data_IF_454208840873
#
_entry.id   IF_454208840873
#
_cell.length_a   1.000
_cell.length_b   1.000
_cell.length_c   1.000
_cell.angle_alpha   90.00
_cell.angle_beta   90.00
_cell.angle_gamma   90.00
#
_symmetry.space_group_name_H-M   'P 1'
#
loop_
_entity.id
_entity.type
_entity.pdbx_description
1 polymer ?
#
# COMPACT_ATOMS: atom_id res chain seq x y z
N UNK A 1 -17.87 16.78 -2.44
CA UNK A 1 -17.08 17.93 -2.66
C UNK A 1 -15.78 17.50 -3.15
N UNK A 2 -14.97 16.57 -3.15
CA UNK A 2 -13.52 16.25 -2.79
C UNK A 2 -12.90 16.61 -4.05
N UNK A 3 -12.64 17.87 -4.46
CA UNK A 3 -11.79 18.25 -5.65
C UNK A 3 -11.00 18.94 -4.79
N UNK A 4 -9.89 18.74 -3.75
CA UNK A 4 -9.08 19.11 -3.31
C UNK A 4 -7.95 18.81 -3.02
N UNK A 5 -7.65 17.48 -2.42
CA UNK A 5 -6.25 16.71 -1.87
C UNK A 5 -5.73 15.84 -2.82
N UNK A 6 -5.49 15.99 -3.98
CA UNK A 6 -4.60 14.95 -5.19
C UNK A 6 -3.49 15.49 -6.05
N UNK A 7 -3.09 15.86 -4.99
CA UNK A 7 -1.55 15.97 -5.45
C UNK A 7 -0.26 16.06 -5.41
N UNK A 8 -0.41 14.26 -5.11
CA UNK A 8 1.13 13.74 -4.32
C UNK A 8 1.38 12.77 -5.08
N UNK A 9 1.46 12.55 -6.40
CA UNK A 9 1.85 10.85 -6.60
C UNK A 9 3.12 11.29 -7.10
N UNK A 10 3.44 10.10 -7.15
CA UNK A 10 4.92 10.04 -7.64
C UNK A 10 4.87 10.00 -9.10
N UNK A 11 5.05 10.56 -9.89
CA UNK A 11 5.03 10.54 -11.12
C UNK A 11 6.12 10.46 -11.17
N UNK A 12 5.95 8.83 -12.01
CA UNK A 12 7.01 8.06 -12.78
C UNK A 12 6.69 8.79 -14.39
N UNK A 13 7.47 9.90 -14.94
CA UNK A 13 7.40 9.86 -16.43
C UNK A 13 6.41 10.69 -16.88
N UNK A 14 6.31 11.84 -16.98
CA UNK A 14 5.75 12.70 -17.65
C UNK A 14 5.52 12.21 -19.72
N UNK A 15 5.25 11.83 -20.25
CA UNK A 15 5.78 11.16 -21.51
C UNK A 15 5.06 9.90 -22.18
N UNK A 16 4.98 9.48 -23.14
CA UNK A 16 5.08 8.06 -23.78
C UNK A 16 6.46 7.66 -23.37
N UNK A 17 5.58 5.88 -22.95
CA UNK A 17 7.04 5.58 -21.94
C UNK A 17 7.85 5.29 -22.91
N UNK A 18 9.26 5.42 -22.85
CA UNK A 18 10.25 4.78 -23.23
C UNK A 18 10.34 2.99 -23.82
N UNK A 19 10.87 2.68 -24.91
CA UNK A 19 10.90 1.04 -25.14
C UNK A 19 11.83 0.44 -23.94
N UNK A 20 10.52 -0.33 -23.34
CA UNK A 20 11.50 -1.22 -21.85
C UNK A 20 10.13 -0.67 -20.88
N UNK A 21 9.79 0.38 -20.78
CA UNK A 21 8.94 1.08 -19.77
C UNK A 21 7.26 1.05 -19.62
N UNK A 22 6.92 -0.53 -20.17
CA UNK A 22 5.94 -0.45 -20.95
C UNK A 22 5.07 -1.29 -19.75
N UNK A 23 5.70 -2.05 -18.91
CA UNK A 23 4.79 -2.54 -17.96
C UNK A 23 4.80 -2.25 -16.89
N UNK A 24 5.45 -1.34 -16.60
CA UNK A 24 5.58 -0.49 -15.47
C UNK A 24 4.54 1.05 -15.42
N UNK A 25 4.62 1.16 -16.75
CA UNK A 25 3.41 2.07 -17.16
C UNK A 25 1.88 1.87 -16.80
N UNK A 26 1.58 0.73 -17.23
CA UNK A 26 0.36 0.07 -17.22
C UNK A 26 -0.28 -0.66 -15.87
N UNK A 27 1.17 -0.97 -15.15
CA UNK A 27 0.75 -1.01 -13.59
C UNK A 27 0.28 -0.05 -12.95
N UNK A 28 0.97 1.39 -13.29
CA UNK A 28 0.90 2.88 -12.28
C UNK A 28 -0.66 3.22 -12.88
N UNK A 29 -0.56 2.96 -14.22
CA UNK A 29 -2.02 3.47 -15.25
C UNK A 29 -3.31 2.37 -13.71
N UNK A 30 -2.82 1.46 -13.78
CA UNK A 30 -3.78 0.38 -12.79
C UNK A 30 -4.22 0.97 -11.43
N UNK A 31 -3.34 0.81 -11.01
CA UNK A 31 -3.19 1.68 -9.57
C UNK A 31 -4.25 3.29 -9.25
N UNK A 32 -3.72 3.87 -10.20
CA UNK A 32 -4.66 4.98 -10.46
C UNK A 32 -5.97 5.06 -11.03
N UNK A 33 -6.20 4.02 -11.94
CA UNK A 33 -7.59 3.79 -12.29
C UNK A 33 -8.74 3.50 -10.65
N UNK A 34 -8.16 2.26 -10.67
CA UNK A 34 -8.51 1.33 -9.27
C UNK A 34 -8.67 2.50 -8.20
N UNK A 35 -7.41 3.57 -7.43
CA UNK A 35 -7.74 4.07 -6.44
C UNK A 35 -8.65 5.36 -6.93
N UNK A 36 -8.93 5.61 -8.27
CA UNK A 36 -9.82 7.09 -8.15
C UNK A 36 -10.90 6.86 -8.83
N UNK A 37 -11.47 5.29 -9.40
CA UNK A 37 -12.74 5.53 -9.78
C UNK A 37 -13.26 3.43 -9.90
N UNK A 38 -12.47 3.09 -8.79
CA UNK A 38 -12.89 1.75 -8.57
C UNK A 38 -12.42 0.62 -9.59
N UNK A 39 -12.20 -0.77 -8.73
CA UNK A 39 -12.10 -1.53 -9.81
C UNK A 39 -12.87 -2.29 -10.79
N UNK A 40 -14.33 -1.55 -10.77
CA UNK A 40 -15.12 -2.13 -11.87
C UNK A 40 -15.06 -1.13 -12.92
N UNK A 41 -13.89 -0.01 -13.00
CA UNK A 41 -13.45 0.74 -14.11
C UNK A 41 -12.71 0.30 -14.67
N UNK A 42 -12.03 -0.82 -13.89
CA UNK A 42 -10.49 -1.10 -14.78
C UNK A 42 -11.12 -2.04 -15.98
N UNK A 43 -10.62 -1.71 -17.13
CA UNK A 43 -10.84 -3.07 -18.31
C UNK A 43 -8.91 -2.45 -18.80
N UNK A 44 -8.85 -3.26 -20.33
CA UNK A 44 -7.89 -3.04 -20.96
C UNK A 44 -7.68 -1.70 -21.85
N UNK A 45 -9.03 -1.26 -21.67
CA UNK A 45 -9.21 0.06 -22.83
C UNK A 45 -8.76 0.89 -21.42
N UNK A 46 -9.50 1.33 -20.51
CA UNK A 46 -8.83 1.77 -19.84
C UNK A 46 -7.64 2.16 -19.65
N UNK A 47 -6.18 0.97 -19.18
CA UNK A 47 -5.48 0.86 -18.83
C UNK A 47 -4.91 1.39 -19.96
N UNK A 48 -5.25 1.07 -21.21
CA UNK A 48 -4.69 1.46 -22.34
C UNK A 48 -4.26 2.89 -22.36
N UNK A 49 -5.28 3.33 -22.19
CA UNK A 49 -5.77 4.90 -22.34
C UNK A 49 -5.02 5.86 -21.32
N UNK A 50 -5.08 5.54 -20.31
CA UNK A 50 -4.64 5.78 -19.15
C UNK A 50 -3.11 6.23 -18.84
N UNK A 51 -2.61 4.59 -19.54
CA UNK A 51 -0.91 4.49 -19.65
C UNK A 51 -0.68 5.14 -21.37
N UNK A 52 -1.37 5.90 -21.81
CA UNK A 52 -0.61 6.08 -22.93
C UNK A 52 -0.45 5.73 -24.14
N UNK A 53 -0.83 4.29 -24.37
CA UNK A 53 -0.10 2.90 -24.98
C UNK A 53 -1.49 2.37 -25.96
N UNK A 54 -0.69 1.80 -26.53
CA UNK A 54 -2.26 0.71 -27.29
C UNK A 54 -2.92 -0.19 -26.93
N UNK A 55 -4.13 -0.34 -27.00
CA UNK A 55 -4.62 -1.78 -26.55
C UNK A 55 -3.30 -3.17 -26.72
N UNK A 56 -2.69 -3.42 -28.15
CA UNK A 56 -1.99 -4.36 -27.72
C UNK A 56 -0.78 -4.15 -26.67
N UNK A 57 -0.48 -3.03 -26.52
CA UNK A 57 0.10 -3.59 -25.44
C UNK A 57 0.83 -3.68 -24.14
N UNK A 58 -0.94 -3.60 -23.69
CA UNK A 58 -1.48 -4.15 -22.78
C UNK A 58 -1.54 -5.74 -22.75
N UNK A 59 -2.16 -6.14 -23.62
CA UNK A 59 -2.07 -7.57 -23.88
C UNK A 59 -0.89 -8.40 -24.32
N UNK A 60 0.04 -7.69 -24.71
CA UNK A 60 1.92 -8.05 -24.82
C UNK A 60 2.52 -8.70 -23.43
N UNK A 61 1.88 -7.56 -22.66
CA UNK A 61 2.36 -7.57 -21.03
C UNK A 61 1.61 -8.50 -19.95
N UNK A 62 0.56 -8.36 -20.11
CA UNK A 62 -0.55 -9.28 -19.14
C UNK A 62 -1.10 -10.34 -20.14
N UNK A 63 -1.16 -11.63 -20.06
CA UNK A 63 -2.25 -12.24 -20.31
C UNK A 63 -3.56 -12.06 -20.23
N UNK A 64 -4.40 -11.55 -19.10
CA UNK A 64 -5.34 -11.04 -17.75
C UNK A 64 -5.14 -9.68 -17.24
N UNK A 65 -6.46 -9.57 -17.00
CA UNK A 65 -6.34 -8.01 -15.83
C UNK A 65 -6.23 -8.73 -14.41
N UNK A 66 -6.52 -9.80 -14.01
CA UNK A 66 -5.50 -10.36 -12.82
C UNK A 66 -4.50 -10.81 -12.76
N UNK A 67 -3.67 -11.32 -13.62
CA UNK A 67 -2.34 -10.62 -13.78
C UNK A 67 -1.81 -9.38 -13.62
N UNK A 68 -2.67 -8.74 -14.40
CA UNK A 68 -2.31 -7.52 -14.07
C UNK A 68 -2.43 -6.69 -12.97
N UNK A 69 -3.61 -7.02 -12.06
CA UNK A 69 -3.89 -6.96 -10.65
C UNK A 69 -2.94 -7.36 -9.48
N UNK A 70 -2.15 -8.37 -10.17
CA UNK A 70 -1.56 -9.34 -9.08
C UNK A 70 -0.42 -8.25 -8.91
N UNK A 71 -0.03 -7.94 -10.58
CA UNK A 71 1.49 -7.43 -10.68
C UNK A 71 1.17 -6.01 -9.94
N UNK A 72 0.63 -4.83 -9.71
CA UNK A 72 0.08 -3.81 -9.70
C UNK A 72 -0.27 -3.99 -7.85
N UNK A 73 -0.29 -5.49 -7.37
CA UNK A 73 -0.72 -4.95 -5.99
C UNK A 73 0.37 -5.51 -5.33
N UNK A 74 1.50 -6.61 -5.80
CA UNK A 74 2.80 -7.01 -5.38
C UNK A 74 3.56 -5.84 -5.50
N UNK A 75 3.39 -4.41 -6.73
CA UNK A 75 4.28 -3.31 -6.66
C UNK A 75 3.88 -2.17 -5.03
N UNK A 76 2.60 -2.55 -5.17
CA UNK A 76 2.37 -1.74 -4.13
C UNK A 76 2.18 -2.12 -2.74
N UNK A 77 2.51 -3.20 -2.26
CA UNK A 77 3.60 -3.66 -1.05
C UNK A 77 5.05 -3.54 -1.06
N UNK A 78 5.54 -3.28 -2.50
CA UNK A 78 6.96 -3.53 -2.89
C UNK A 78 7.30 -1.64 -2.20
N UNK A 79 6.43 -0.99 -2.59
CA UNK A 79 6.63 0.82 -2.24
C UNK A 79 6.24 0.66 -0.75
N UNK A 80 5.27 0.37 -0.61
CA UNK A 80 5.09 0.61 0.76
C UNK A 80 5.76 0.37 1.63
N UNK A 81 6.43 -0.75 1.95
CA UNK A 81 7.18 -1.23 2.67
C UNK A 81 8.71 -0.64 2.96
N UNK A 82 8.82 -0.56 1.55
CA UNK A 82 10.25 0.78 1.14
C UNK A 82 10.05 1.92 1.39
N UNK A 83 9.43 2.70 1.34
CA UNK A 83 8.84 4.18 1.80
C UNK A 83 8.03 4.19 3.21
N UNK A 84 7.12 3.10 3.86
CA UNK A 84 6.96 3.20 5.08
C UNK A 84 7.34 2.51 6.30
N UNK A 85 8.81 1.74 6.17
CA UNK A 85 9.31 1.25 7.02
C UNK A 85 8.96 0.74 8.38
N UNK A 86 8.70 -0.26 8.89
CA UNK A 86 8.26 -0.54 10.53
C UNK A 86 9.90 -0.42 10.66
N UNK A 87 10.93 -0.24 10.47
CA UNK A 87 12.48 -0.46 10.66
C UNK A 87 12.77 0.72 11.63
N UNK A 88 13.59 0.72 12.91
CA UNK A 88 13.72 1.95 12.85
C UNK A 88 15.87 1.73 13.05
N UNK A 89 15.67 3.18 12.87
CA UNK A 89 17.05 3.60 12.49
C UNK A 89 18.30 3.76 13.71
N UNK A 90 17.60 4.04 14.81
CA UNK A 90 18.56 3.99 16.26
C UNK A 90 18.55 2.23 16.54
N UNK A 91 17.78 1.53 16.33
CA UNK A 91 17.64 0.49 16.62
C UNK A 91 16.78 -0.12 18.08
N UNK A 92 16.00 1.21 18.18
CA UNK A 92 15.08 1.46 19.35
C UNK A 92 13.92 1.71 19.42
N UNK A 93 12.70 1.60 20.45
CA UNK A 93 11.57 1.90 19.96
C UNK A 93 11.36 3.42 19.67
N UNK A 94 12.16 4.09 19.56
CA UNK A 94 11.67 5.63 19.77
C UNK A 94 11.66 6.22 18.15
N UNK A 95 12.27 5.62 17.14
CA UNK A 95 11.65 6.34 15.88
C UNK A 95 11.44 4.74 15.36
N UNK A 96 10.89 4.00 16.05
CA UNK A 96 10.19 2.66 15.15
C UNK A 96 9.11 3.23 14.62
N UNK A 97 8.29 2.44 13.10
CA UNK A 97 7.45 3.02 12.38
C UNK A 97 7.41 4.66 11.72
N UNK A 98 8.42 5.07 12.37
CA UNK A 98 8.52 6.86 12.08
C UNK A 98 7.92 7.47 10.84
N UNK A 99 8.56 6.46 9.81
CA UNK A 99 8.34 6.63 7.98
C UNK A 99 7.07 6.78 7.52
N UNK A 100 6.12 5.59 8.23
CA UNK A 100 4.70 5.49 8.08
C UNK A 100 3.97 6.49 7.35
N UNK A 101 3.64 7.62 8.63
CA UNK A 101 3.30 8.93 7.97
C UNK A 101 3.66 9.17 6.87
N UNK A 102 4.56 9.27 6.25
CA UNK A 102 5.45 9.90 5.25
C UNK A 102 5.07 9.18 3.89
N UNK A 103 5.41 8.06 3.81
CA UNK A 103 5.22 6.83 3.18
C UNK A 103 3.76 6.50 2.69
N UNK A 104 2.78 6.44 3.76
CA UNK A 104 1.92 6.68 3.47
C UNK A 104 0.88 7.82 2.32
N UNK A 105 1.84 8.93 3.03
CA UNK A 105 1.05 10.37 2.00
C UNK A 105 1.95 10.18 0.88
N UNK A 106 2.89 10.01 0.63
CA UNK A 106 3.98 9.39 -0.98
C UNK A 106 3.26 9.00 -2.22
N UNK A 107 2.37 7.68 -1.04
CA UNK A 107 2.23 6.13 -1.97
C UNK A 107 0.73 6.42 -1.71
N UNK A 108 -0.14 7.13 -1.62
CA UNK A 108 -1.82 7.48 -1.60
C UNK A 108 -2.50 6.23 -2.26
N UNK A 109 -2.09 6.52 -3.62
CA UNK A 109 -3.22 5.64 -4.49
C UNK A 109 -2.90 4.58 -4.44
N UNK A 110 -1.41 4.17 -4.00
CA UNK A 110 -1.22 2.56 -3.84
C UNK A 110 -1.90 2.00 -2.39
N UNK A 111 -2.19 2.86 -1.81
CA UNK A 111 -2.50 2.46 0.11
C UNK A 111 -4.34 2.35 -0.30
N UNK A 112 -5.32 2.93 -1.36
CA UNK A 112 -6.44 3.33 -1.23
C UNK A 112 -6.57 1.77 -2.52
N UNK A 113 -5.89 1.42 -3.78
CA UNK A 113 -5.25 0.50 -4.26
C UNK A 113 -5.31 -0.99 -3.69
N UNK A 114 -4.29 -0.93 -2.79
CA UNK A 114 -4.77 -2.16 -1.72
C UNK A 114 -6.22 -2.49 -0.66
N UNK A 115 -6.44 -1.33 -0.41
CA UNK A 115 -7.79 -1.65 0.21
C UNK A 115 -8.84 -1.56 -0.70
N UNK A 116 -9.12 -1.19 -1.51
CA UNK A 116 -10.18 -1.67 -3.20
C UNK A 116 -10.01 -3.12 -2.80
N UNK A 117 -8.84 -3.60 -2.90
CA UNK A 117 -8.45 -5.20 -3.69
C UNK A 117 -9.03 -5.85 -2.62
N UNK A 118 -8.81 -5.42 -1.22
CA UNK A 118 -9.21 -6.59 0.27
C UNK A 118 -11.05 -6.17 0.05
N UNK A 119 -11.23 -5.09 -0.22
CA UNK A 119 -12.70 -5.18 0.18
C UNK A 119 -13.09 -6.20 -1.02
N UNK A 120 -12.61 -5.85 -2.22
CA UNK A 120 -13.19 -6.84 -3.28
C UNK A 120 -13.13 -8.54 -3.49
N UNK A 121 -12.05 -8.70 -2.77
CA UNK A 121 -11.76 -10.07 -3.01
C UNK A 121 -12.82 -10.81 -2.07
N UNK A 122 -13.59 -10.01 -1.16
CA UNK A 122 -15.06 -11.14 -0.68
C UNK A 122 -15.88 -11.10 -1.98
N UNK A 123 -16.03 -10.19 -2.84
CA UNK A 123 -16.75 -10.41 -4.09
C UNK A 123 -16.00 -11.57 -5.36
N UNK A 124 -14.82 -11.34 -5.14
CA UNK A 124 -13.94 -12.25 -6.05
C UNK A 124 -13.33 -13.10 -5.23
N UNK A 125 -13.71 -14.53 -5.45
CA UNK A 125 -12.34 -15.50 -4.65
C UNK A 125 -11.35 -15.50 -5.40
N UNK A 126 -10.94 -15.13 -6.70
CA UNK A 126 -9.95 -15.16 -7.18
C UNK A 126 -8.68 -14.79 -6.83
N UNK A 127 -9.47 -13.29 -6.12
CA UNK A 127 -8.22 -12.37 -5.61
C UNK A 127 -7.54 -13.05 -3.99
N UNK A 128 -8.09 -13.85 -3.38
CA UNK A 128 -8.22 -14.31 -1.97
C UNK A 128 -6.73 -14.70 -2.09
N UNK A 129 -5.69 -15.76 -3.13
CA UNK A 129 -4.60 -15.97 -3.06
C UNK A 129 -3.69 -14.67 -2.79
N UNK A 130 -3.79 -13.82 -3.57
CA UNK A 130 -3.29 -12.59 -3.65
C UNK A 130 -3.21 -11.97 -2.54
N UNK A 131 -4.27 -11.44 -1.73
CA UNK A 131 -4.40 -11.12 -0.49
C UNK A 131 -4.01 -11.59 0.68
N UNK A 132 -4.28 -13.03 0.83
CA UNK A 132 -3.46 -13.35 2.03
C UNK A 132 -1.40 -13.40 1.63
N UNK A 133 -0.66 -13.66 0.83
CA UNK A 133 0.25 -13.30 0.52
C UNK A 133 0.35 -11.36 0.57
N UNK A 134 -0.20 -10.94 0.14
CA UNK A 134 -0.32 -9.47 0.91
C UNK A 134 -0.39 -9.20 2.11
N UNK A 135 -1.48 -9.78 3.30
CA UNK A 135 -1.24 -10.31 4.69
C UNK A 135 -0.15 -10.23 5.19
N UNK A 136 0.31 -11.63 4.29
CA UNK A 136 1.53 -12.10 4.89
C UNK A 136 2.88 -11.69 4.80
N UNK A 137 2.94 -10.63 4.04
CA UNK A 137 4.25 -9.85 3.69
C UNK A 137 4.25 -8.69 4.69
N UNK A 138 3.01 -8.08 5.07
CA UNK A 138 3.08 -6.95 6.19
C UNK A 138 3.17 -7.48 7.62
N UNK A 139 2.59 -8.92 7.44
CA UNK A 139 3.16 -9.49 8.94
C UNK A 139 4.53 -9.81 9.23
N UNK A 140 5.31 -10.53 8.05
CA UNK A 140 6.40 -10.74 8.08
C UNK A 140 7.41 -9.58 8.34
N UNK A 141 7.11 -8.43 7.84
CA UNK A 141 7.32 -6.96 8.24
C UNK A 141 7.81 -6.91 9.79
N UNK A 142 5.74 -6.74 10.05
CA UNK A 142 5.98 -6.45 11.61
C UNK A 142 6.94 -7.40 12.66
N UNK A 143 6.94 -8.97 12.32
CA UNK A 143 7.45 -9.48 12.86
C UNK A 143 9.07 -9.46 13.03
N UNK A 144 9.41 -9.70 11.75
CA UNK A 144 10.73 -8.73 11.76
C UNK A 144 11.10 -7.56 12.61
N UNK A 145 10.65 -6.72 12.63
CA UNK A 145 10.63 -5.35 13.19
C UNK A 145 10.76 -5.94 14.81
N UNK A 146 9.41 -5.97 15.42
CA UNK A 146 8.95 -6.62 16.96
C UNK A 146 10.43 -6.99 17.56
N UNK A 147 10.77 -8.16 16.44
CA UNK A 147 12.49 -8.86 16.93
C UNK A 147 13.29 -7.81 16.72
N UNK A 148 13.71 -6.99 16.27
CA UNK A 148 14.68 -6.47 16.02
C UNK A 148 15.03 -5.32 17.43
N UNK A 149 13.66 -5.09 17.83
CA UNK A 149 13.29 -4.40 18.92
C UNK A 149 13.30 -5.18 20.68
N UNK A 150 13.47 -6.16 20.13
CA UNK A 150 13.30 -7.00 21.54
C UNK A 150 12.00 -7.30 22.18
N UNK A 151 11.00 -7.20 21.42
CA UNK A 151 9.38 -7.19 21.87
C UNK A 151 8.61 -8.62 21.56
N UNK A 152 7.81 -9.00 21.97
CA UNK A 152 7.06 -10.13 21.76
C UNK A 152 6.71 -10.34 20.80
N UNK A 153 7.18 -11.32 19.17
CA UNK A 153 6.84 -11.03 18.25
C UNK A 153 5.89 -12.77 17.75
N UNK A 154 5.03 -13.45 18.79
CA UNK A 154 4.62 -14.24 18.68
C UNK A 154 3.56 -13.91 17.53
N UNK A 155 2.37 -14.91 17.05
CA UNK A 155 1.81 -14.88 15.98
C UNK A 155 -0.03 -13.69 16.89
N UNK A 156 -0.57 -13.97 17.88
CA UNK A 156 -1.19 -12.97 18.28
C UNK A 156 -0.57 -12.06 18.53
N UNK A 157 0.96 -11.40 19.00
CA UNK A 157 1.35 -10.29 19.23
C UNK A 157 1.78 -9.03 17.74
N UNK A 158 2.20 -10.03 16.75
CA UNK A 158 2.24 -9.38 15.27
C UNK A 158 0.98 -9.33 14.87
N UNK A 159 -0.35 -9.52 14.87
CA UNK A 159 -1.22 -9.83 14.40
C UNK A 159 -1.86 -8.72 15.14
N UNK A 160 -1.89 -8.32 16.39
CA UNK A 160 -2.76 -7.19 16.78
C UNK A 160 -1.89 -6.01 16.30
N UNK A 161 -0.19 -5.92 16.53
CA UNK A 161 0.36 -4.79 16.16
C UNK A 161 0.04 -4.09 14.68
N UNK A 162 0.31 -4.80 14.19
CA UNK A 162 -0.12 -5.07 12.27
C UNK A 162 -1.47 -4.69 12.30
N UNK A 163 -2.15 -5.18 12.93
CA UNK A 163 -3.99 -4.67 12.70
C UNK A 163 -4.06 -3.01 13.16
N UNK A 164 -3.06 -3.09 14.22
CA UNK A 164 -3.75 -1.57 15.00
C UNK A 164 -3.06 -0.67 13.81
N UNK A 165 -1.91 -0.58 13.44
CA UNK A 165 -1.46 -0.19 11.96
C UNK A 165 -2.21 -0.09 10.46
N UNK A 166 -2.40 -1.41 10.34
CA UNK A 166 -3.48 -1.20 8.82
C UNK A 166 -4.64 -0.66 9.31
N UNK A 167 -5.20 -0.36 10.78
CA UNK A 167 -6.32 0.29 10.98
C UNK A 167 -6.13 1.96 11.27
N UNK A 168 -4.86 2.23 11.27
CA UNK A 168 -4.80 3.90 11.47
C UNK A 168 -4.66 4.13 10.36
N UNK A 169 -3.70 3.47 9.62
CA UNK A 169 -3.70 3.47 7.58
C UNK A 169 -5.06 3.51 7.03
N UNK A 170 -5.68 2.52 6.87
CA UNK A 170 -7.14 2.65 6.37
C UNK A 170 -7.83 3.77 6.90
N UNK A 171 -7.55 4.22 8.62
CA UNK A 171 -8.91 5.43 8.63
C UNK A 171 -8.43 6.72 7.84
N UNK A 172 -7.17 7.09 7.90
CA UNK A 172 -6.26 8.05 7.49
C UNK A 172 -6.15 8.26 5.97
N UNK A 173 -6.38 7.45 5.21
CA UNK A 173 -6.47 6.93 3.64
C UNK A 173 -7.70 7.13 2.88
N UNK A 174 -9.06 6.48 4.12
CA UNK A 174 -10.23 6.58 3.37
C UNK A 174 -11.11 7.91 4.09
N UNK A 175 -10.66 8.66 4.81
CA UNK A 175 -11.19 9.87 5.64
C UNK A 175 -10.17 11.38 5.04
N UNK A 176 -8.87 11.35 5.18
CA UNK A 176 -8.25 12.26 4.56
C UNK A 176 -8.19 13.28 5.77
N UNK A 177 -7.84 14.31 5.13
CA UNK A 177 -8.60 15.04 6.35
C UNK A 177 -7.01 15.46 7.68
N UNK A 178 -7.75 16.13 8.50
CA UNK A 178 -7.17 15.66 9.97
C UNK A 178 -6.87 14.28 10.02
N UNK A 179 -7.43 13.32 9.65
CA UNK A 179 -6.91 11.74 9.78
C UNK A 179 -5.60 11.33 9.21
N UNK A 180 -5.44 12.01 8.06
CA UNK A 180 -4.27 11.83 7.49
C UNK A 180 -3.16 12.64 8.19
N UNK A 181 -3.54 14.11 8.25
CA UNK A 181 -2.05 14.98 9.25
C UNK A 181 -2.09 14.16 10.55
N UNK A 182 -3.11 13.56 11.55
CA UNK A 182 -2.60 13.10 12.57
C UNK A 182 -2.37 11.58 12.81
N UNK A 183 -1.53 11.28 11.78
CA UNK A 183 -1.46 9.72 11.53
C UNK A 183 -0.35 9.52 12.18
N UNK A 184 0.58 10.54 11.70
CA UNK A 184 2.04 10.47 12.92
C UNK A 184 2.25 10.39 14.36
N UNK A 185 1.36 11.16 15.12
CA UNK A 185 0.88 11.10 16.17
C UNK A 185 0.11 9.96 16.66
N UNK A 186 -0.51 9.09 15.82
CA UNK A 186 -1.64 8.16 16.28
C UNK A 186 -0.17 6.76 16.18
N UNK A 187 0.80 7.14 15.46
CA UNK A 187 2.39 5.75 15.43
C UNK A 187 3.00 6.42 16.62
N UNK A 188 2.85 7.67 17.13
CA UNK A 188 3.91 7.98 18.10
C UNK A 188 2.97 7.18 19.74
N UNK A 189 1.89 7.99 19.56
CA UNK A 189 1.08 6.81 20.77
C UNK A 189 1.13 5.33 20.88
N UNK A 190 0.95 4.36 19.41
CA UNK A 190 1.34 3.57 19.71
C UNK A 190 2.69 2.98 20.06
N UNK A 191 3.54 3.56 20.12
CA UNK A 191 4.70 3.51 20.11
C UNK A 191 4.84 3.51 21.97
N UNK A 192 4.56 4.42 22.30
CA UNK A 192 4.25 4.37 23.89
C UNK A 192 3.51 3.23 24.66
N UNK A 193 2.16 2.80 23.94
CA UNK A 193 2.13 1.48 24.55
C UNK A 193 3.04 0.29 24.18
N UNK A 194 3.44 0.17 23.20
CA UNK A 194 4.40 -1.13 22.73
C UNK A 194 5.85 -0.62 23.60
N UNK A 195 6.32 0.57 24.10
CA UNK A 195 7.13 0.73 25.42
C UNK A 195 6.56 0.08 26.42
N UNK A 196 5.37 0.45 26.94
CA UNK A 196 4.86 -0.03 28.40
C UNK A 196 4.97 -1.51 28.08
N UNK A 197 4.45 -2.25 26.90
CA UNK A 197 4.19 -3.76 26.99
C UNK A 197 6.01 -4.83 26.96
N UNK A 198 7.02 -4.00 26.65
CA UNK A 198 8.47 -4.36 27.22
C UNK A 198 8.78 -3.99 28.21
N UNK A 199 8.49 -2.71 29.33
CA UNK A 199 8.95 -2.52 30.36
C UNK A 199 8.15 -3.27 31.91
N UNK A 200 7.05 -3.83 31.47
CA UNK A 200 6.13 -4.50 32.57
C UNK A 200 6.18 -5.74 32.16
#
# INVERSE_FOLDING_TARGET
MWRGYITGGIRLTEGRPGYGQGREALIDATIRIVATHGLSKLTYRAVAAEAGVTHGTVQHHFANLDELLEAALAYCVEISLATGSLDSESGTIDDWAAKIGAGVRATLDAQVFQFELVLESRRRPQLRPHIDRYYENYRAATRKSLRSLGLPHDLHTVDVVFSAIDGLVFRAVTLGGDDLVNLDGQIDRLREVLREMRDG
#
